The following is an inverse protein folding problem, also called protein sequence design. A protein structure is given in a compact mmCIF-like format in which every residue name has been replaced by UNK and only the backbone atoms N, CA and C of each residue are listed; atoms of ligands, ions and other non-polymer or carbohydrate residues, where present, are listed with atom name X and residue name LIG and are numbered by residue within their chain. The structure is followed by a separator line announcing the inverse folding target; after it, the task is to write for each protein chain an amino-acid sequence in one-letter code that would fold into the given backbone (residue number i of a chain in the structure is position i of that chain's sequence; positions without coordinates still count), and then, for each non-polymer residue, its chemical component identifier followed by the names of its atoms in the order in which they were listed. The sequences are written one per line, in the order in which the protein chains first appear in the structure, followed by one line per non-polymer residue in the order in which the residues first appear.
data_IF_203446638825
#
_entry.id   IF_203446638825
#
_cell.length_a   1.000
_cell.length_b   1.000
_cell.length_c   1.000
_cell.angle_alpha   90.00
_cell.angle_beta   90.00
_cell.angle_gamma   90.00
#
_symmetry.space_group_name_H-M   'P 1'
#
loop_
_entity.id
_entity.type
_entity.pdbx_description
1 polymer ?
#
# COMPACT_ATOMS: atom_id res chain seq x y z
N UNK A 1 4.01 -1.16 -19.79
CA UNK A 1 3.28 0.14 -19.99
C UNK A 1 3.78 0.88 -21.09
N UNK A 2 2.65 1.57 -21.83
CA UNK A 2 3.18 2.62 -22.89
C UNK A 2 4.25 3.63 -22.47
N UNK A 3 5.30 3.91 -23.58
CA UNK A 3 5.90 5.39 -23.57
C UNK A 3 5.10 6.61 -23.27
N UNK A 4 4.16 6.49 -23.47
CA UNK A 4 3.69 8.15 -24.09
C UNK A 4 3.58 9.21 -23.34
N UNK A 5 3.14 8.63 -21.80
CA UNK A 5 3.27 9.74 -20.46
C UNK A 5 4.89 10.00 -20.28
N UNK A 6 5.74 9.35 -20.52
CA UNK A 6 7.02 9.50 -20.64
C UNK A 6 7.80 10.13 -21.63
N UNK A 7 7.39 10.48 -23.25
CA UNK A 7 7.80 10.81 -24.00
C UNK A 7 7.38 12.21 -23.77
N UNK A 8 5.61 12.30 -23.63
CA UNK A 8 5.35 13.85 -23.64
C UNK A 8 5.07 14.74 -22.66
N UNK A 9 5.10 14.23 -21.42
CA UNK A 9 4.65 14.61 -20.38
C UNK A 9 6.35 14.97 -19.48
N UNK A 10 6.98 16.14 -19.65
CA UNK A 10 8.04 16.48 -18.45
C UNK A 10 7.25 16.56 -16.62
N UNK A 11 6.08 16.78 -16.61
CA UNK A 11 5.65 16.33 -15.09
C UNK A 11 6.26 14.86 -14.99
N UNK A 12 5.96 14.25 -15.94
CA UNK A 12 5.85 12.58 -15.67
C UNK A 12 7.45 12.11 -16.01
N UNK A 13 8.01 12.39 -16.42
CA UNK A 13 9.51 12.29 -16.91
C UNK A 13 10.40 12.56 -15.70
N UNK A 14 10.64 13.96 -15.47
CA UNK A 14 11.28 14.50 -14.46
C UNK A 14 10.88 14.08 -13.14
N UNK A 15 9.93 12.53 -12.68
CA UNK A 15 9.75 12.49 -11.66
C UNK A 15 10.71 11.29 -11.59
N UNK A 16 10.54 10.53 -12.83
CA UNK A 16 11.79 9.32 -13.02
C UNK A 16 12.85 9.60 -12.75
N UNK A 17 13.22 10.95 -13.56
CA UNK A 17 14.77 11.27 -13.74
C UNK A 17 15.52 11.79 -11.98
N UNK A 18 14.16 12.61 -11.51
CA UNK A 18 14.58 12.68 -9.99
C UNK A 18 15.16 11.20 -8.92
N UNK A 19 13.87 10.54 -9.50
CA UNK A 19 14.25 9.07 -8.16
C UNK A 19 15.65 8.02 -8.98
N UNK A 20 15.91 8.67 -10.14
CA UNK A 20 16.94 7.61 -11.46
C UNK A 20 18.64 8.87 -10.17
N UNK A 21 18.67 9.92 -10.68
CA UNK A 21 19.54 11.20 -9.92
C UNK A 21 19.34 10.75 -7.76
N UNK A 22 18.71 10.72 -7.22
CA UNK A 22 18.36 10.22 -5.97
C UNK A 22 19.23 9.09 -5.44
N UNK A 23 18.84 7.66 -6.68
CA UNK A 23 19.07 6.05 -6.20
C UNK A 23 20.27 5.82 -6.84
N UNK A 24 20.36 6.25 -8.14
CA UNK A 24 20.95 5.21 -9.09
C UNK A 24 20.45 4.56 -9.72
N UNK A 25 19.41 4.43 -9.67
CA UNK A 25 18.73 3.61 -10.56
C UNK A 25 17.36 3.90 -11.37
N UNK A 26 17.37 3.10 -12.26
CA UNK A 26 16.66 3.74 -13.62
C UNK A 26 15.16 2.87 -13.53
N UNK A 27 14.36 3.65 -12.39
CA UNK A 27 13.38 2.88 -12.35
C UNK A 27 12.29 2.50 -13.84
N UNK A 28 12.31 3.63 -14.70
CA UNK A 28 11.48 3.78 -16.06
C UNK A 28 12.39 2.26 -16.27
N UNK A 29 13.01 2.51 -16.97
CA UNK A 29 13.70 1.09 -17.74
C UNK A 29 13.27 -0.12 -17.18
N UNK A 30 13.19 -0.44 -15.59
CA UNK A 30 13.10 -1.66 -14.85
C UNK A 30 11.78 -2.06 -15.27
N UNK A 31 10.66 -1.00 -15.32
CA UNK A 31 8.99 -0.99 -15.72
C UNK A 31 9.29 -1.30 -17.44
N UNK A 32 9.76 -0.92 -18.20
CA UNK A 32 9.72 -1.00 -19.35
C UNK A 32 10.54 -2.39 -19.93
N UNK A 33 10.91 -2.83 -19.16
CA UNK A 33 12.06 -4.55 -19.45
C UNK A 33 11.21 -5.68 -18.68
N UNK A 34 10.33 -4.96 -17.36
CA UNK A 34 9.69 -6.39 -16.59
C UNK A 34 11.05 -6.74 -15.77
N UNK A 35 12.04 -6.11 -15.43
CA UNK A 35 12.62 -6.33 -14.87
C UNK A 35 12.24 -7.07 -13.22
N UNK A 36 12.86 -8.19 -13.41
CA UNK A 36 11.90 -9.65 -12.07
C UNK A 36 12.64 -9.03 -11.13
N UNK A 37 13.92 -7.97 -10.62
CA UNK A 37 14.24 -7.44 -9.32
C UNK A 37 12.79 -6.21 -8.89
N UNK A 38 11.67 -5.66 -9.47
CA UNK A 38 10.60 -5.46 -8.85
C UNK A 38 9.70 -6.13 -8.35
N UNK A 39 10.17 -7.72 -8.23
CA UNK A 39 9.49 -8.18 -6.99
C UNK A 39 10.12 -8.11 -6.03
N UNK A 40 11.63 -8.13 -5.45
CA UNK A 40 11.86 -7.81 -4.30
C UNK A 40 11.54 -6.62 -3.63
N UNK A 41 11.06 -6.15 -2.22
CA UNK A 41 10.36 -5.25 -1.89
C UNK A 41 11.39 -4.17 -2.07
N UNK A 42 12.54 -3.91 -1.54
CA UNK A 42 14.00 -2.65 -1.80
C UNK A 42 13.97 -1.82 -3.40
N UNK A 43 13.67 -2.59 -4.21
CA UNK A 43 13.21 -2.21 -5.89
C UNK A 43 11.61 -1.46 -5.75
N UNK A 44 10.73 -2.57 -5.31
CA UNK A 44 9.26 -2.70 -5.43
C UNK A 44 8.59 -1.37 -5.17
N UNK A 45 9.02 -0.74 -3.47
CA UNK A 45 8.08 0.01 -3.47
C UNK A 45 8.80 1.57 -3.66
N UNK A 46 10.21 1.98 -3.92
CA UNK A 46 10.71 2.79 -4.70
C UNK A 46 9.96 3.07 -6.07
N UNK A 47 9.80 1.84 -6.90
CA UNK A 47 9.13 2.41 -8.64
C UNK A 47 7.51 2.41 -8.31
N UNK A 48 7.07 2.07 -7.22
CA UNK A 48 5.69 1.78 -7.37
C UNK A 48 5.50 3.54 -6.85
N UNK A 49 6.29 4.21 -5.49
CA UNK A 49 5.98 5.46 -5.39
C UNK A 49 6.57 6.47 -6.83
N UNK A 50 7.63 5.92 -7.19
CA UNK A 50 7.88 7.07 -8.65
C UNK A 50 6.45 6.84 -9.85
N UNK A 51 6.10 5.81 -9.88
CA UNK A 51 4.79 6.13 -10.87
C UNK A 51 3.82 6.32 -10.19
N UNK A 52 3.34 6.36 -9.17
CA UNK A 52 2.25 6.85 -8.47
C UNK A 52 2.45 8.07 -8.59
N UNK A 53 3.09 8.46 -7.64
CA UNK A 53 2.88 9.82 -7.60
C UNK A 53 3.94 11.16 -9.26
N UNK A 54 4.38 10.22 -10.15
CA UNK A 54 4.79 10.51 -11.11
C UNK A 54 3.07 10.93 -12.20
N UNK A 55 2.46 9.82 -11.98
CA UNK A 55 1.06 9.76 -12.56
C UNK A 55 0.13 10.91 -11.62
N UNK A 56 0.06 11.06 -10.15
CA UNK A 56 -0.24 12.52 -9.78
C UNK A 56 -0.11 13.85 -10.25
N UNK A 57 0.84 13.68 -10.42
CA UNK A 57 1.63 15.00 -11.21
C UNK A 57 1.00 15.62 -12.61
N UNK A 58 0.47 14.42 -13.26
CA UNK A 58 0.11 14.48 -14.61
C UNK A 58 -1.83 14.75 -14.71
N UNK A 59 -2.08 13.72 -13.66
CA UNK A 59 -3.76 13.94 -13.42
C UNK A 59 -4.04 15.05 -12.81
N UNK A 60 -3.72 15.42 -11.29
CA UNK A 60 -3.71 16.41 -11.03
C UNK A 60 -4.40 17.72 -11.14
N UNK A 61 -3.68 17.89 -12.36
CA UNK A 61 -3.75 19.36 -13.02
C UNK A 61 -5.18 19.42 -13.96
N UNK A 62 -5.53 18.10 -14.23
CA UNK A 62 -7.09 18.05 -14.99
C UNK A 62 -8.35 17.36 -14.59
N UNK A 63 -8.14 17.57 -13.19
CA UNK A 63 -9.67 17.15 -12.44
C UNK A 63 -9.67 18.42 -11.33
N UNK A 64 -10.60 18.17 -10.52
CA UNK A 64 -11.18 18.80 -9.62
C UNK A 64 -10.09 18.51 -8.48
N UNK A 65 -10.20 18.86 -7.70
CA UNK A 65 -9.43 18.64 -6.39
C UNK A 65 -9.64 17.41 -5.46
N UNK A 66 -8.62 16.49 -5.58
CA UNK A 66 -9.53 15.65 -5.11
C UNK A 66 -10.06 15.64 -3.30
N UNK A 67 -11.32 15.16 -3.17
CA UNK A 67 -11.74 15.37 -1.62
C UNK A 67 -10.65 14.60 -0.35
N UNK A 68 -9.82 13.44 -0.64
CA UNK A 68 -9.80 12.94 -0.19
C UNK A 68 -8.58 12.17 -0.88
N UNK A 69 -7.78 11.20 0.44
CA UNK A 69 -6.37 10.67 -0.39
C UNK A 69 -6.18 9.09 0.58
N UNK A 70 -6.28 8.14 -0.07
CA UNK A 70 -5.90 6.89 0.65
C UNK A 70 -4.91 6.13 -0.21
N UNK A 71 -3.65 5.43 0.53
CA UNK A 71 -3.29 4.17 -0.40
C UNK A 71 -3.33 3.07 0.61
N UNK A 72 -2.44 2.02 -0.16
CA UNK A 72 -2.46 0.76 0.87
C UNK A 72 -1.13 0.62 1.23
N UNK A 73 -0.44 0.54 2.14
CA UNK A 73 0.34 0.35 2.92
C UNK A 73 1.73 1.05 2.24
N UNK A 74 2.70 1.12 1.40
CA UNK A 74 3.49 1.99 0.62
C UNK A 74 2.53 3.23 -0.02
N UNK A 75 1.42 2.76 -0.44
CA UNK A 75 0.43 3.90 -1.14
C UNK A 75 0.25 5.25 0.19
N UNK A 76 0.14 4.74 1.55
CA UNK A 76 -0.20 6.07 2.10
C UNK A 76 0.86 6.91 2.48
N UNK A 77 2.27 6.63 1.74
CA UNK A 77 3.63 7.59 1.48
C UNK A 77 3.23 8.52 0.56
N UNK A 78 2.77 7.74 -0.76
CA UNK A 78 2.64 9.01 -2.19
C UNK A 78 1.35 9.03 -1.91
N UNK A 79 0.44 8.90 -0.78
CA UNK A 79 -0.76 9.97 -0.74
C UNK A 79 -0.41 10.87 0.19
N UNK A 80 0.84 11.08 1.18
CA UNK A 80 0.76 11.99 2.03
C UNK A 80 1.95 13.38 1.20
N UNK A 81 2.53 12.29 0.59
CA UNK A 81 3.37 13.32 -0.91
C UNK A 81 2.24 14.27 -1.71
N UNK A 82 1.47 13.22 -2.12
CA UNK A 82 0.77 14.32 -2.93
C UNK A 82 -0.21 15.09 -2.16
N UNK A 83 -0.39 15.09 -0.84
CA UNK A 83 -1.11 15.83 0.16
C UNK A 83 -0.54 17.29 0.61
N UNK A 84 0.79 17.52 0.02
CA UNK A 84 1.83 18.39 0.86
C UNK A 84 2.49 18.11 2.01
N UNK A 85 1.87 17.17 2.82
CA UNK A 85 2.59 16.45 4.27
C UNK A 85 4.15 16.17 4.02
N UNK A 86 5.04 15.73 2.56
CA UNK A 86 6.10 15.59 2.72
C UNK A 86 6.68 16.15 1.37
N UNK A 87 8.01 16.46 1.25
CA UNK A 87 8.84 16.77 0.37
C UNK A 87 8.47 15.71 -0.40
N UNK A 88 8.59 15.57 -1.90
CA UNK A 88 8.81 14.34 -2.40
C UNK A 88 10.28 13.52 -2.26
N UNK A 89 10.92 14.33 -2.60
CA UNK A 89 12.54 13.84 -1.94
C UNK A 89 12.63 13.25 -1.29
N UNK A 90 12.17 13.99 0.05
CA UNK A 90 12.53 13.33 1.12
C UNK A 90 11.25 11.84 1.55
N UNK A 91 10.34 12.03 0.99
CA UNK A 91 9.48 10.76 0.46
C UNK A 91 10.04 9.58 0.38
N UNK A 92 10.84 10.06 -1.37
CA UNK A 92 11.24 8.51 -1.89
C UNK A 92 12.80 8.83 -1.19
N UNK A 93 13.66 9.32 -0.53
CA UNK A 93 14.26 8.45 0.24
C UNK A 93 14.10 7.58 1.31
N UNK A 94 12.88 8.09 2.37
CA UNK A 94 12.05 7.56 3.45
C UNK A 94 11.55 6.43 2.84
N UNK A 95 11.05 6.10 1.64
CA UNK A 95 10.65 5.09 0.94
C UNK A 95 11.54 4.01 0.30
N UNK A 96 12.81 4.23 -0.29
CA UNK A 96 14.25 3.57 -0.34
C UNK A 96 14.41 2.64 1.31
N UNK A 97 14.55 3.91 2.09
CA UNK A 97 14.79 2.89 3.55
C UNK A 97 13.73 2.19 3.70
N UNK A 98 12.52 2.62 3.98
CA UNK A 98 11.64 1.64 4.46
C UNK A 98 11.77 0.29 3.59
N UNK A 99 12.11 0.36 2.30
CA UNK A 99 11.57 -1.21 1.38
C UNK A 99 13.06 -1.69 2.11
N UNK A 100 14.40 -1.07 1.84
CA UNK A 100 15.68 -1.78 2.06
C UNK A 100 15.42 -2.47 3.82
N UNK A 101 14.75 -2.03 4.79
CA UNK A 101 14.66 -2.44 6.13
C UNK A 101 13.41 -3.59 6.34
N UNK A 102 12.64 -3.65 5.64
CA UNK A 102 11.11 -4.68 5.26
C UNK A 102 11.95 -6.00 4.60
N UNK A 103 12.56 -5.41 3.35
CA UNK A 103 13.47 -6.72 2.65
C UNK A 103 14.24 -6.71 3.51
N UNK A 104 15.53 -6.32 3.95
CA UNK A 104 16.30 -7.37 5.32
C UNK A 104 15.47 -7.62 6.06
N UNK A 105 14.20 -7.17 7.11
CA UNK A 105 13.78 -7.84 8.21
C UNK A 105 13.17 -9.30 7.54
N UNK A 106 12.60 -9.25 6.04
CA UNK A 106 12.20 -10.32 5.60
C UNK A 106 13.10 -11.62 5.24
N UNK A 107 14.37 -11.54 4.84
CA UNK A 107 15.31 -12.04 4.53
C UNK A 107 16.09 -12.38 6.41
N UNK A 108 15.77 -11.87 7.21
CA UNK A 108 16.35 -12.04 8.46
C UNK A 108 15.54 -12.94 9.36
N UNK A 109 14.16 -12.96 9.12
CA UNK A 109 13.46 -13.53 9.73
C UNK A 109 12.11 -14.13 8.84
N UNK A 110 12.37 -15.02 8.11
CA UNK A 110 11.61 -15.29 6.94
C UNK A 110 10.44 -15.53 7.95
N UNK A 111 9.11 -15.55 6.95
CA UNK A 111 7.31 -15.34 7.19
C UNK A 111 6.73 -16.22 5.55
N UNK A 112 5.83 -15.90 6.07
CA UNK A 112 4.55 -16.23 5.09
C UNK A 112 3.23 -15.45 5.50
N UNK A 113 2.41 -15.54 3.98
CA UNK A 113 0.93 -14.56 3.95
C UNK A 113 0.56 -15.42 3.19
N UNK A 114 -0.94 -15.50 3.54
CA UNK A 114 -2.26 -16.05 2.87
C UNK A 114 -3.65 -15.04 2.96
N UNK A 115 -4.00 -14.81 1.60
CA UNK A 115 -5.03 -14.27 1.66
C UNK A 115 -6.39 -15.30 2.24
N UNK A 116 -6.78 -15.33 2.59
CA UNK A 116 -8.15 -15.85 3.22
C UNK A 116 -9.13 -15.12 2.66
N UNK A 117 -10.10 -16.06 1.91
CA UNK A 117 -11.81 -15.36 1.33
C UNK A 117 -12.63 -15.79 2.45
N UNK A 118 -12.82 -15.03 3.12
CA UNK A 118 -14.26 -15.00 3.88
C UNK A 118 -14.62 -14.22 4.41
N UNK A 119 -15.82 -13.87 4.62
CA UNK A 119 -16.49 -12.64 5.88
C UNK A 119 -16.32 -13.05 7.22
N UNK A 120 -16.21 -14.09 7.36
CA UNK A 120 -15.91 -14.32 8.96
C UNK A 120 -14.77 -13.85 9.55
N UNK A 121 -14.56 -12.67 9.53
CA UNK A 121 -13.35 -12.15 10.42
C UNK A 121 -12.97 -12.29 11.80
N UNK A 122 -13.98 -12.95 12.47
CA UNK A 122 -14.25 -12.81 14.22
C UNK A 122 -13.08 -14.59 13.93
N UNK A 123 -13.78 -15.21 13.22
CA UNK A 123 -13.11 -16.69 13.07
C UNK A 123 -11.76 -16.73 12.93
N UNK A 124 -11.55 -15.67 11.60
CA UNK A 124 -10.13 -15.63 11.07
C UNK A 124 -9.05 -15.14 12.47
N UNK A 125 -9.45 -14.31 13.16
CA UNK A 125 -8.61 -13.32 14.77
C UNK A 125 -8.60 -14.71 15.42
N UNK A 126 -9.72 -15.01 15.71
CA UNK A 126 -9.72 -16.39 16.89
C UNK A 126 -8.87 -17.22 16.58
N UNK A 127 -8.88 -18.00 15.12
CA UNK A 127 -7.95 -19.27 14.78
C UNK A 127 -6.50 -18.30 14.78
N UNK A 128 -6.50 -17.18 14.34
CA UNK A 128 -4.96 -16.34 14.79
C UNK A 128 -4.22 -17.00 16.17
N UNK A 129 -5.02 -16.12 17.33
CA UNK A 129 -5.08 -15.88 18.54
C UNK A 129 -4.48 -17.28 19.01
N UNK A 130 -5.49 -18.29 19.01
CA UNK A 130 -5.44 -19.59 19.13
C UNK A 130 -3.92 -20.52 19.05
N UNK A 131 -3.87 -20.27 17.71
CA UNK A 131 -2.70 -20.60 16.83
C UNK A 131 -1.11 -19.99 17.85
N UNK A 132 -1.67 -19.18 17.52
CA UNK A 132 -0.44 -17.75 18.33
C UNK A 132 0.05 -18.19 19.63
N UNK A 133 -1.14 -18.72 20.43
CA UNK A 133 -0.81 -19.18 21.91
C UNK A 133 -0.35 -20.58 21.86
N UNK A 134 -0.96 -21.45 21.11
CA UNK A 134 -0.66 -22.68 21.31
C UNK A 134 1.17 -22.88 20.73
N UNK A 135 1.28 -22.27 19.72
CA UNK A 135 2.43 -22.40 19.26
C UNK A 135 3.45 -21.29 19.59
N UNK A 136 2.93 -20.60 20.77
CA UNK A 136 4.20 -19.69 20.88
C UNK A 136 5.21 -18.79 19.76
N UNK A 137 4.25 -18.52 18.52
CA UNK A 137 4.91 -17.95 17.19
C UNK A 137 3.74 -17.37 16.79
N UNK A 138 4.34 -16.36 16.02
CA UNK A 138 3.16 -15.52 15.55
C UNK A 138 2.64 -15.46 14.38
N UNK A 139 1.27 -15.37 13.92
CA UNK A 139 0.47 -15.73 13.04
C UNK A 139 -0.69 -14.50 13.38
N UNK A 140 -1.16 -13.17 12.74
CA UNK A 140 -2.44 -12.25 13.03
C UNK A 140 -2.84 -12.18 11.40
N UNK A 141 -3.75 -11.52 11.66
CA UNK A 141 -4.10 -10.69 10.40
C UNK A 141 -3.44 -9.52 10.07
N UNK A 142 -3.03 -9.24 9.03
CA UNK A 142 -1.96 -8.44 8.76
C UNK A 142 -2.46 -6.74 7.06
N UNK A 143 -3.46 -7.79 6.81
CA UNK A 143 -4.26 -7.04 6.07
C UNK A 143 -6.07 -7.24 5.92
N UNK A 144 -6.77 -6.00 6.21
CA UNK A 144 -8.15 -5.97 6.26
C UNK A 144 -8.31 -5.50 4.66
N UNK A 145 -8.78 -5.94 3.79
CA UNK A 145 -8.49 -5.56 2.52
C UNK A 145 -9.99 -5.04 1.61
N UNK A 146 -10.99 -5.77 1.68
CA UNK A 146 -11.96 -5.85 1.90
C UNK A 146 -13.22 -6.77 2.62
N UNK A 147 -14.46 -6.52 2.16
CA UNK A 147 -15.31 -7.50 3.93
C UNK A 147 -15.50 -9.14 3.51
N UNK A 148 -14.84 -9.50 2.26
CA UNK A 148 -14.54 -10.88 2.08
C UNK A 148 -13.27 -11.40 1.91
N UNK A 149 -12.00 -10.64 1.97
CA UNK A 149 -10.61 -10.80 2.33
C UNK A 149 -9.63 -10.27 3.59
N UNK A 150 -8.94 -11.19 4.11
CA UNK A 150 -8.58 -11.18 5.09
C UNK A 150 -7.00 -11.41 4.91
N UNK A 151 -6.41 -11.12 4.92
CA UNK A 151 -4.44 -11.40 4.73
C UNK A 151 -4.06 -11.99 5.97
N UNK A 152 -3.67 -12.75 6.30
CA UNK A 152 -3.21 -13.42 7.83
C UNK A 152 -1.29 -13.38 7.43
N UNK A 153 -0.64 -13.14 8.27
CA UNK A 153 0.45 -13.12 8.12
C UNK A 153 1.44 -13.25 9.42
N UNK A 154 2.73 -14.23 9.46
CA UNK A 154 3.11 -14.65 10.92
C UNK A 154 4.70 -15.99 10.32
N UNK A 155 4.79 -16.04 10.87
CA UNK A 155 5.89 -17.22 11.10
C UNK A 155 4.99 -18.68 9.92
N UNK A 156 5.91 -18.87 9.22
CA UNK A 156 5.64 -19.78 8.07
C UNK A 156 4.62 -20.67 8.86
N UNK A 157 5.39 -21.81 9.91
CA UNK A 157 4.71 -22.76 10.63
C UNK A 157 3.68 -22.25 11.11
N UNK A 158 3.26 -21.25 11.83
CA UNK A 158 2.03 -20.49 12.39
C UNK A 158 1.21 -20.28 11.39
N UNK A 159 1.71 -19.73 10.16
CA UNK A 159 0.44 -19.95 8.82
C UNK A 159 -0.22 -20.48 8.46
N UNK A 160 0.47 -21.75 8.27
CA UNK A 160 0.75 -22.99 7.86
C UNK A 160 -0.75 -23.56 8.67
N UNK A 161 0.05 -23.38 10.05
CA UNK A 161 -1.37 -24.41 10.75
C UNK A 161 -2.82 -23.82 10.89
N UNK A 162 -2.45 -22.03 10.65
CA UNK A 162 -3.60 -21.44 10.83
C UNK A 162 -4.92 -21.49 9.43
N UNK A 163 -4.09 -21.43 8.67
CA UNK A 163 -4.75 -22.26 6.79
C UNK A 163 -5.16 -23.34 7.23
N UNK A 164 -5.02 -24.53 7.64
CA UNK A 164 -4.98 -25.88 8.10
C UNK A 164 -6.37 -25.91 9.18
N UNK A 165 -6.64 -24.86 10.18
CA UNK A 165 -7.60 -24.70 11.04
C UNK A 165 -8.28 -23.83 10.47
N UNK A 166 -8.54 -23.02 9.95
CA UNK A 166 -9.20 -22.11 8.67
C UNK A 166 -10.10 -23.53 7.80
N UNK A 167 -9.52 -23.79 6.98
CA UNK A 167 -10.06 -24.85 6.02
C UNK A 167 -10.89 -26.03 6.84
N UNK A 168 -10.80 -26.43 7.79
CA UNK A 168 -11.09 -27.89 9.16
C UNK A 168 -12.55 -27.01 9.57
N UNK A 169 -12.20 -25.19 9.49
CA UNK A 169 -13.28 -24.96 9.96
C UNK A 169 -14.09 -24.39 8.12
N UNK A 170 -14.10 -24.52 7.44
CA UNK A 170 -14.79 -24.74 6.35
C UNK A 170 -14.63 -23.52 5.21
N UNK A 171 -13.69 -22.79 5.76
CA UNK A 171 -13.17 -22.12 4.98
C UNK A 171 -12.35 -22.39 3.61
N UNK A 172 -12.94 -22.48 2.09
CA UNK A 172 -12.60 -23.04 1.28
C UNK A 172 -11.86 -22.44 0.21
N UNK A 173 -11.50 -21.25 0.26
CA UNK A 173 -10.48 -20.37 -0.31
C UNK A 173 -9.58 -20.02 0.66
N UNK A 174 -8.13 -20.40 0.51
CA UNK A 174 -7.08 -19.93 0.85
C UNK A 174 -6.11 -19.74 0.08
N UNK A 175 -4.92 -18.84 -0.53
CA UNK A 175 -4.62 -18.18 -1.62
C UNK A 175 -3.06 -17.73 -0.91
N UNK A 176 -2.38 -18.69 -1.09
CA UNK A 176 -0.35 -18.29 -0.78
C UNK A 176 0.31 -17.00 -0.97
N UNK A 177 0.46 -15.68 -0.35
CA UNK A 177 1.02 -14.70 -1.25
C UNK A 177 2.44 -15.30 -2.18
N UNK A 178 3.22 -14.76 -2.78
CA UNK A 178 4.02 -15.48 -3.49
C UNK A 178 5.06 -13.76 -2.56
N UNK A 179 5.07 -13.73 -0.95
CA UNK A 179 6.21 -12.73 -0.58
C UNK A 179 7.01 -13.74 0.21
N UNK A 180 8.02 -13.25 0.90
CA UNK A 180 9.10 -14.04 1.39
C UNK A 180 8.71 -13.33 3.03
N UNK A 181 8.21 -12.32 3.46
CA UNK A 181 7.94 -11.15 4.68
C UNK A 181 6.77 -11.72 5.09
N UNK A 182 6.60 -11.34 6.15
CA UNK A 182 4.99 -11.10 7.10
C UNK A 182 5.07 -9.56 7.32
N UNK A 183 4.87 -9.50 6.34
CA UNK A 183 4.18 -7.60 6.77
C UNK A 183 3.28 -7.40 6.90
N UNK A 184 2.90 -5.98 7.79
CA UNK A 184 2.39 -5.45 8.72
C UNK A 184 1.99 -7.01 10.01
N UNK A 185 3.31 -7.43 10.40
CA UNK A 185 3.33 -7.98 11.75
C UNK A 185 4.18 -7.90 12.31
N UNK A 186 4.49 -8.07 14.22
CA UNK A 186 5.41 -7.76 14.90
C UNK A 186 6.48 -8.28 14.42
N UNK A 187 6.77 -9.42 13.17
CA UNK A 187 7.69 -9.89 12.58
C UNK A 187 8.69 -8.79 11.88
N UNK A 188 8.16 -7.39 11.80
CA UNK A 188 8.62 -6.30 11.57
C UNK A 188 9.40 -5.28 11.88
N UNK A 189 9.41 -5.58 13.71
CA UNK A 189 9.67 -4.66 14.32
C UNK A 189 11.29 -4.22 14.23
N UNK A 190 11.79 -5.29 13.96
CA UNK A 190 13.52 -4.78 14.03
C UNK A 190 13.74 -3.85 12.46
N UNK A 191 12.92 -3.77 11.25
CA UNK A 191 12.82 -2.60 10.48
C UNK A 191 12.43 -1.74 11.08
N UNK A 192 11.19 -1.82 11.61
CA UNK A 192 10.71 -1.11 12.47
C UNK A 192 10.90 0.31 13.93
N UNK A 193 12.15 -0.75 14.52
CA UNK A 193 13.07 0.28 14.86
C UNK A 193 14.03 1.01 14.57
N UNK A 194 14.28 0.89 13.29
CA UNK A 194 15.36 1.73 12.71
C UNK A 194 14.29 2.76 11.54
N UNK A 195 13.31 2.19 10.94
CA UNK A 195 12.51 2.99 10.36
C UNK A 195 11.82 4.58 11.51
N UNK A 196 11.59 4.25 12.41
CA UNK A 196 11.23 5.45 13.36
C UNK A 196 11.87 6.25 13.85
N UNK A 197 13.57 5.90 13.31
CA UNK A 197 14.52 6.47 13.69
C UNK A 197 14.25 8.14 12.23
N UNK A 198 14.39 7.46 11.33
CA UNK A 198 14.17 8.35 9.90
C UNK A 198 12.85 9.07 9.44
N UNK A 199 12.07 8.36 10.34
CA UNK A 199 10.37 9.18 10.44
C UNK A 199 10.75 10.61 11.90
N UNK A 200 11.82 10.13 12.70
CA UNK A 200 11.77 11.32 13.45
C UNK A 200 12.58 12.41 12.76
N UNK A 201 13.49 12.25 12.28
CA UNK A 201 14.17 12.87 11.05
C UNK A 201 13.80 13.73 10.06
N UNK A 202 12.74 13.25 9.68
CA UNK A 202 11.83 13.67 8.50
C UNK A 202 10.70 14.71 8.84
N UNK A 203 10.70 15.85 8.08
CA UNK A 203 9.64 16.82 8.47
C UNK A 203 8.13 16.91 7.67
N UNK A 204 7.21 16.61 8.19
CA UNK A 204 6.29 16.82 7.73
C UNK A 204 5.67 18.38 8.07
N UNK A 205 4.58 18.51 6.92
CA UNK A 205 4.00 19.73 6.38
C UNK A 205 2.65 19.59 6.93
N UNK A 206 1.43 20.14 7.19
CA UNK A 206 0.28 20.00 7.35
C UNK A 206 -0.55 19.85 5.36
N UNK A 207 -1.07 18.88 5.63
CA UNK A 207 -1.85 18.24 4.66
C UNK A 207 -2.74 19.41 3.84
N UNK A 208 -3.00 19.63 2.73
CA UNK A 208 -3.76 20.42 1.34
C UNK A 208 -4.91 19.30 1.24
N UNK A 209 -4.32 17.95 1.36
CA UNK A 209 -5.66 17.12 0.94
C UNK A 209 -5.80 16.21 2.47
N UNK A 210 -7.01 15.38 2.73
CA UNK A 210 -7.38 14.79 4.02
C UNK A 210 -6.35 13.73 3.32
N UNK A 211 -5.86 12.62 4.39
CA UNK A 211 -5.24 11.29 4.13
C UNK A 211 -5.77 10.26 5.18
N UNK A 212 -6.63 9.15 4.70
CA UNK A 212 -6.76 8.15 5.27
C UNK A 212 -5.55 7.03 5.74
N UNK A 213 -5.74 7.26 6.78
CA UNK A 213 -4.30 6.07 7.25
C UNK A 213 -4.93 4.19 7.41
N UNK A 214 -4.59 3.66 6.88
CA UNK A 214 -4.28 2.24 7.18
C UNK A 214 -4.55 2.00 8.38
N UNK A 215 -3.83 2.49 9.83
CA UNK A 215 -3.25 2.04 10.94
C UNK A 215 -4.61 2.14 11.75
N UNK A 216 -5.43 3.43 11.30
CA UNK A 216 -6.33 3.95 12.33
C UNK A 216 -7.59 3.59 11.37
N UNK A 217 -8.03 3.84 9.75
CA UNK A 217 -8.95 3.69 9.27
C UNK A 217 -9.92 4.92 9.49
N UNK A 218 -9.27 6.42 9.50
CA UNK A 218 -9.56 6.98 10.07
C UNK A 218 -8.35 8.50 9.24
N UNK A 219 -8.76 9.65 9.02
CA UNK A 219 -7.72 10.53 8.39
C UNK A 219 -6.80 11.13 9.21
N UNK A 220 -5.07 10.85 8.61
CA UNK A 220 -4.25 11.30 9.64
C UNK A 220 -4.47 12.60 10.50
N UNK A 221 -3.77 12.87 11.93
CA UNK A 221 -3.63 13.95 12.46
C UNK A 221 -2.30 14.68 12.12
N UNK A 222 -2.17 15.79 12.14
CA UNK A 222 -0.92 16.07 11.84
C UNK A 222 0.12 16.04 12.85
N UNK A 223 -0.62 15.83 14.32
CA UNK A 223 0.34 15.55 15.27
C UNK A 223 1.02 14.67 15.57
N UNK A 224 0.24 13.54 14.82
CA UNK A 224 0.26 11.95 15.38
C UNK A 224 0.79 11.01 13.93
N UNK A 225 0.95 12.17 13.08
CA UNK A 225 1.65 11.35 12.11
C UNK A 225 2.50 10.05 11.44
N UNK A 226 3.99 11.26 12.76
CA UNK A 226 4.56 9.83 13.06
C UNK A 226 4.49 8.59 12.99
N UNK A 227 3.79 8.89 14.79
CA UNK A 227 3.44 7.63 15.09
C UNK A 227 2.28 6.90 14.79
N UNK A 228 1.98 7.53 14.15
CA UNK A 228 1.28 6.17 13.11
C UNK A 228 1.51 6.07 12.12
N UNK A 229 2.62 6.44 11.22
CA UNK A 229 3.39 5.52 10.33
C UNK A 229 4.28 4.94 11.08
N UNK A 230 4.73 5.08 12.35
CA UNK A 230 5.55 3.87 12.92
C UNK A 230 5.12 2.94 13.53
N UNK A 231 3.42 2.20 13.63
CA UNK A 231 2.64 1.25 13.90
C UNK A 231 2.56 0.67 12.61
N UNK A 232 1.78 1.56 11.73
CA UNK A 232 1.71 1.01 9.84
C UNK A 232 2.74 -0.23 9.82
N UNK A 233 3.90 -0.34 9.96
CA UNK A 233 4.87 -1.57 9.44
C UNK A 233 4.37 -2.56 10.36
N UNK A 234 4.09 -2.71 11.53
CA UNK A 234 3.93 -3.61 12.76
C UNK A 234 2.67 -3.99 13.20
N UNK A 235 1.39 -3.20 12.49
CA UNK A 235 0.06 -3.28 12.67
C UNK A 235 -0.43 -4.23 11.37
N UNK A 236 -1.88 -4.22 11.48
CA UNK A 236 -2.39 -4.49 10.31
C UNK A 236 -2.67 -3.27 9.73
N UNK A 237 -3.29 -3.50 8.28
CA UNK A 237 -4.10 -2.37 7.05
C UNK A 237 -5.20 -2.58 7.40
N UNK A 238 -6.28 -1.61 7.76
CA UNK A 238 -7.34 -1.55 7.52
C UNK A 238 -7.87 -0.79 6.34
N UNK A 239 -7.79 -1.76 5.23
CA UNK A 239 -8.30 -0.47 3.99
C UNK A 239 -9.39 -0.66 3.91
N UNK A 240 -10.21 -1.94 4.30
CA UNK A 240 -11.81 -1.91 4.15
C UNK A 240 -12.70 -0.41 4.81
N UNK A 241 -11.75 -0.36 6.24
CA UNK A 241 -12.32 1.05 7.01
C UNK A 241 -12.20 2.24 6.22
N UNK A 242 -11.04 1.81 5.91
CA UNK A 242 -10.02 3.21 4.79
C UNK A 242 -11.46 4.01 3.67
N UNK A 243 -12.05 2.58 2.79
CA UNK A 243 -12.91 2.63 2.07
C UNK A 243 -14.32 3.07 2.17
N UNK A 244 -14.78 2.71 3.77
CA UNK A 244 -15.45 3.18 4.35
C UNK A 244 -16.01 4.52 4.89
N UNK A 245 -14.47 5.32 5.18
CA UNK A 245 -14.65 6.09 5.67
C UNK A 245 -14.55 7.40 4.52
N UNK A 246 -13.70 7.31 2.88
CA UNK A 246 -14.47 7.89 1.92
C UNK A 246 -15.71 7.84 1.14
N UNK A 247 -16.19 6.50 1.70
CA UNK A 247 -17.65 6.81 1.61
C UNK A 247 -18.43 7.88 2.72
N UNK A 248 -18.27 7.76 3.87
CA UNK A 248 -18.80 8.34 4.82
C UNK A 248 -18.71 10.10 4.47
N UNK A 249 -17.21 10.28 3.67
CA UNK A 249 -16.72 11.68 3.33
C UNK A 249 -17.63 12.34 2.01
N UNK A 250 -18.54 10.92 1.78
CA UNK A 250 -19.29 11.31 0.16
C UNK A 250 -18.59 11.24 -0.74
N UNK A 251 -17.38 10.86 -0.99
CA UNK A 251 -16.79 10.12 -2.13
C UNK A 251 -17.40 9.43 -3.34
N UNK A 252 -18.00 9.94 -4.79
CA UNK A 252 -18.60 9.28 -5.45
C UNK A 252 -17.76 8.73 -6.31
N UNK A 253 -16.71 8.81 -6.36
CA UNK A 253 -15.44 8.54 -7.40
C UNK A 253 -14.26 8.24 -7.19
N UNK A 254 -13.64 7.20 -7.43
CA UNK A 254 -12.19 7.21 -7.19
C UNK A 254 -11.23 6.50 -8.39
N UNK A 255 -10.17 6.82 -8.09
CA UNK A 255 -9.00 6.89 -9.07
C UNK A 255 -7.51 6.20 -8.62
N UNK A 256 -7.52 4.82 -8.96
CA UNK A 256 -5.94 4.21 -8.18
C UNK A 256 -5.19 4.87 -9.16
N UNK A 257 -3.56 5.38 -8.36
CA UNK A 257 -3.01 5.77 -9.57
C UNK A 257 -1.39 5.14 -9.23
N UNK A 258 -0.82 3.84 -10.06
CA UNK A 258 0.17 3.44 -9.90
C UNK A 258 -0.01 2.05 -11.16
N UNK A 259 0.64 0.75 -10.27
CA UNK A 259 0.66 -0.67 -11.57
C UNK A 259 -0.50 -1.40 -11.34
N UNK A 260 -1.22 -1.31 -11.72
CA UNK A 260 -2.31 -2.54 -11.61
C UNK A 260 -3.87 -1.84 -11.48
N UNK A 261 -5.16 -2.41 -10.73
CA UNK A 261 -6.30 -2.26 -10.37
C UNK A 261 -6.91 -2.83 -9.06
N UNK A 262 -5.89 -2.96 -8.64
CA UNK A 262 -6.15 -3.78 -7.05
C UNK A 262 -6.74 -3.53 -6.27
N UNK A 263 -6.99 -1.66 -5.73
CA UNK A 263 -7.54 -0.96 -4.92
C UNK A 263 -8.89 -0.74 -5.69
N UNK A 264 -8.58 -0.21 -6.99
CA UNK A 264 -10.04 -0.21 -7.59
C UNK A 264 -10.95 -1.91 -7.43
N UNK A 265 -10.90 -2.92 -7.56
CA UNK A 265 -10.93 -4.27 -7.59
C UNK A 265 -11.21 -4.35 -5.69
N UNK A 266 -10.84 -4.00 -4.87
CA UNK A 266 -11.08 -3.71 -3.58
C UNK A 266 -12.25 -2.93 -3.43
N UNK A 267 -12.06 -1.62 -3.77
CA UNK A 267 -13.37 -0.41 -3.62
C UNK A 267 -14.69 -0.85 -3.93
N UNK A 268 -14.48 -1.55 -5.35
CA UNK A 268 -16.29 -2.44 -6.04
C UNK A 268 -16.31 -3.72 -5.50
N UNK A 269 -15.80 -3.48 -4.64
CA UNK A 269 -16.11 -4.76 -3.34
C UNK A 269 -16.47 -4.34 -1.81
N UNK A 270 -16.13 -3.13 -1.55
CA UNK A 270 -16.72 -2.63 -0.18
C UNK A 270 -17.80 -1.53 -0.29
N UNK A 271 -17.65 -1.05 -1.19
CA UNK A 271 -18.20 0.60 -1.10
C UNK A 271 -19.35 0.92 -2.50
N UNK A 272 -20.44 1.54 -2.92
CA UNK A 272 -20.98 1.90 -4.19
C UNK A 272 -20.54 2.94 -4.27
N UNK A 273 -20.08 3.38 -5.25
CA UNK A 273 -19.89 4.57 -6.15
C UNK A 273 -20.40 4.73 -7.50
N UNK A 274 -20.15 6.16 -8.04
CA UNK A 274 -20.46 6.01 -9.21
C UNK A 274 -19.28 5.57 -10.75
N UNK A 275 -18.04 5.84 -10.33
CA UNK A 275 -17.19 5.34 -11.23
C UNK A 275 -16.05 5.31 -10.64
N UNK A 276 -14.78 3.74 -11.13
CA UNK A 276 -14.35 3.42 -10.58
C UNK A 276 -13.09 3.44 -11.44
N UNK A 277 -11.94 4.31 -11.34
CA UNK A 277 -11.06 4.27 -12.43
C UNK A 277 -9.51 4.12 -11.94
N UNK A 278 -8.97 2.74 -12.87
CA UNK A 278 -7.34 2.86 -12.32
C UNK A 278 -6.35 3.13 -13.16
N UNK A 279 -5.08 3.88 -13.30
CA UNK A 279 -4.46 4.31 -13.78
C UNK A 279 -3.00 4.12 -13.67
N UNK A 280 -2.86 3.30 -15.23
CA UNK A 280 -1.10 2.91 -14.90
C UNK A 280 -0.54 3.27 -15.97
N UNK A 281 -0.69 4.10 -17.01
CA UNK A 281 -0.43 4.75 -18.31
C UNK A 281 -1.28 5.40 -18.95
N UNK A 282 -0.82 6.25 -20.10
CA UNK A 282 -1.54 7.36 -21.15
C UNK A 282 -2.80 6.68 -21.59
N UNK A 283 -2.92 5.36 -21.68
CA UNK A 283 -4.52 4.78 -22.22
C UNK A 283 -5.21 4.88 -21.43
N UNK A 284 -5.29 4.27 -19.97
CA UNK A 284 -6.07 5.08 -18.81
C UNK A 284 -5.99 5.99 -18.26
N UNK A 285 -5.33 7.00 -18.51
CA UNK A 285 -5.61 8.28 -18.11
C UNK A 285 -6.38 8.62 -19.02
N UNK A 286 -6.15 8.59 -20.27
CA UNK A 286 -7.60 8.97 -21.21
C UNK A 286 -8.72 8.66 -20.84
N UNK A 287 -9.40 7.14 -20.43
CA UNK A 287 -10.43 6.66 -20.43
C UNK A 287 -10.61 6.88 -18.91
N UNK A 288 -9.91 7.51 -17.97
CA UNK A 288 -10.46 8.25 -16.67
C UNK A 288 -10.65 9.46 -16.44
N UNK A 289 -9.67 10.18 -17.39
CA UNK A 289 -10.35 11.48 -17.61
C UNK A 289 -11.48 11.72 -18.18
N UNK A 290 -11.83 11.02 -19.00
CA UNK A 290 -13.00 10.62 -19.74
C UNK A 290 -14.86 10.45 -19.18
N UNK A 291 -14.17 9.37 -17.84
CA UNK A 291 -15.60 8.48 -16.91
C UNK A 291 -15.72 9.65 -16.42
N UNK A 292 -14.92 11.06 -15.68
CA UNK A 292 -14.93 11.79 -14.32
C UNK A 292 -15.84 12.88 -15.61
N UNK A 293 -15.03 13.31 -16.82
CA UNK A 293 -16.11 14.51 -17.25
C UNK A 293 -17.65 14.27 -17.73
N UNK A 294 -17.99 13.32 -17.66
CA UNK A 294 -19.27 12.64 -18.01
C UNK A 294 -20.53 12.61 -16.79
#
# INVERSE_FOLDING_TARGET
MDSRLYESSPAFSKVFQRAAEISGIDFWQMWQTGDVRLEQTRFAQPAIFTLSTALYRVISNQLPAAQALVGLSLGEYSALAAAGALEWDAAFRLIQKRADLMQQASEAFPGAMAAVMSTDTDLIERVCREISQETNQIVQPANYNFPKQTVIGGQTQAVAAAVSKLTEAGIKRIVDLPVSGAFHTPLMATANDQFVQELAETDFRPMAINVISNTTGQAFQADTIKETLSRQMVSSTRFTDCLLELQRQGVTHVIELGPGHSLVSFAKKTIKLDSYQAVSDAQSLDEALAAVSN
#
